data_IF_669758631596
#
_entry.id   IF_669758631596
#
_cell.length_a   1.000
_cell.length_b   1.000
_cell.length_c   1.000
_cell.angle_alpha   90.00
_cell.angle_beta   90.00
_cell.angle_gamma   90.00
#
_symmetry.space_group_name_H-M   'P 1'
#
loop_
_entity.id
_entity.type
_entity.pdbx_description
1 polymer ?
#
# COMPACT_ATOMS: atom_id res chain seq x y z
N UNK A 1 14.83 -16.57 -3.00
CA UNK A 1 14.52 -16.10 -1.85
C UNK A 1 13.22 -15.44 -2.48
N UNK A 2 11.91 -16.11 -2.28
CA UNK A 2 10.72 -15.44 -2.95
C UNK A 2 10.15 -14.54 -2.93
N UNK A 3 10.89 -13.01 -3.67
CA UNK A 3 10.36 -11.74 -3.36
C UNK A 3 8.78 -11.77 -4.03
N UNK A 4 7.72 -11.09 -3.02
CA UNK A 4 6.11 -11.15 -3.82
C UNK A 4 6.10 -9.17 -3.65
N UNK A 5 6.21 -8.92 -4.80
CA UNK A 5 5.83 -7.89 -5.14
C UNK A 5 4.17 -7.35 -4.57
N UNK A 6 3.67 -6.20 -3.73
CA UNK A 6 2.57 -6.15 -3.40
C UNK A 6 2.06 -4.63 -3.39
N UNK A 7 1.13 -4.39 -4.10
CA UNK A 7 0.69 -2.65 -4.31
C UNK A 7 0.18 -2.07 -2.93
N UNK A 8 0.32 -1.38 -2.51
CA UNK A 8 -0.70 -0.64 -1.09
C UNK A 8 -0.41 1.12 -1.69
N UNK A 9 -1.41 1.59 -1.41
CA UNK A 9 -1.66 3.37 -1.57
C UNK A 9 -1.44 3.26 -2.74
N UNK A 10 -1.12 2.26 -4.19
CA UNK A 10 -0.48 3.06 -5.03
C UNK A 10 0.66 2.79 -5.54
N UNK A 11 1.50 2.34 -4.64
CA UNK A 11 3.17 1.75 -4.28
C UNK A 11 3.51 -0.04 -4.70
N UNK A 12 4.53 0.08 -4.82
CA UNK A 12 4.56 -1.15 -5.11
C UNK A 12 5.89 -1.31 -4.15
N UNK A 13 5.54 -2.29 -3.43
CA UNK A 13 6.29 -2.58 -2.31
C UNK A 13 6.91 -4.31 -2.13
N UNK A 14 8.02 -4.60 -2.63
CA UNK A 14 8.91 -5.94 -2.46
C UNK A 14 8.70 -6.45 -0.79
N UNK A 15 8.06 -7.47 -0.92
CA UNK A 15 8.00 -7.88 0.84
C UNK A 15 9.15 -9.83 0.52
N UNK A 16 9.78 -10.16 1.25
CA UNK A 16 10.18 -11.22 1.36
C UNK A 16 8.98 -12.38 1.83
N UNK A 17 8.36 -13.22 1.29
CA UNK A 17 8.13 -14.20 1.71
C UNK A 17 8.13 -15.72 2.29
N UNK A 18 7.78 -16.17 3.00
CA UNK A 18 7.99 -17.86 2.93
C UNK A 18 7.29 -18.56 2.47
N UNK A 19 7.27 -19.63 1.43
CA UNK A 19 6.71 -20.46 1.02
C UNK A 19 5.11 -20.84 2.19
N UNK A 20 4.52 -20.50 1.44
CA UNK A 20 2.95 -20.61 1.96
C UNK A 20 2.32 -19.33 2.67
N UNK A 21 3.27 -17.94 2.88
CA UNK A 21 2.00 -17.18 3.09
C UNK A 21 2.07 -15.83 1.87
N UNK A 22 2.52 -16.42 1.05
CA UNK A 22 1.77 -15.20 -0.46
C UNK A 22 0.10 -14.81 0.37
N UNK A 23 -0.79 -16.09 0.30
CA UNK A 23 -1.87 -15.32 0.63
C UNK A 23 -2.15 -14.78 2.10
N UNK A 24 -1.35 -15.03 2.70
CA UNK A 24 -1.67 -14.07 3.69
C UNK A 24 -0.99 -12.80 3.41
N UNK A 25 0.18 -12.44 2.77
CA UNK A 25 0.70 -11.24 2.42
C UNK A 25 -0.01 -10.37 1.63
N UNK A 26 -0.78 -11.00 0.45
CA UNK A 26 -1.73 -10.37 -0.46
C UNK A 26 -2.97 -10.14 0.27
N UNK A 27 -3.61 -10.74 1.50
CA UNK A 27 -4.39 -10.01 2.15
C UNK A 27 -4.30 -9.35 2.87
N UNK A 28 -2.87 -9.25 3.87
CA UNK A 28 -2.66 -8.16 4.51
C UNK A 28 -2.28 -6.83 3.52
N UNK A 29 -2.20 -6.63 2.58
CA UNK A 29 -1.30 -5.73 1.44
C UNK A 29 -3.15 -5.30 1.21
N UNK A 30 -4.12 -6.35 0.83
CA UNK A 30 -5.20 -5.49 0.12
C UNK A 30 -5.98 -4.87 1.75
N UNK A 31 -6.09 -5.06 3.09
CA UNK A 31 -6.55 -4.37 3.98
C UNK A 31 -5.54 -3.20 3.95
N UNK A 32 -4.15 -2.95 3.89
CA UNK A 32 -3.03 -1.64 4.18
C UNK A 32 -3.38 -1.50 3.01
N UNK A 33 -4.17 -1.09 1.82
CA UNK A 33 -4.62 -0.93 0.86
C UNK A 33 -5.69 -0.03 1.09
N UNK A 34 -6.81 -0.79 1.55
CA UNK A 34 -8.41 -0.23 1.48
C UNK A 34 -8.45 1.01 3.04
N UNK A 35 -7.59 0.48 3.99
CA UNK A 35 -7.12 1.71 5.00
C UNK A 35 -6.23 3.11 4.75
N UNK A 36 -5.27 2.72 3.70
CA UNK A 36 -4.17 3.86 2.74
C UNK A 36 -5.29 4.50 2.19
N UNK A 37 -6.47 4.11 1.03
CA UNK A 37 -6.99 4.32 0.30
C UNK A 37 -7.76 5.92 0.74
N UNK A 38 -8.38 5.94 1.13
CA UNK A 38 -8.87 6.96 2.10
C UNK A 38 -7.78 8.09 2.34
N UNK A 39 -7.17 7.70 2.94
CA UNK A 39 -6.25 8.57 3.41
C UNK A 39 -5.04 9.42 2.56
N UNK A 40 -4.63 8.63 1.26
CA UNK A 40 -4.10 9.49 0.20
C UNK A 40 -5.60 10.45 -0.44
N UNK A 41 -6.06 9.62 -1.01
CA UNK A 41 -7.39 10.80 -0.99
C UNK A 41 -7.80 11.91 -0.47
N UNK A 42 -7.42 11.65 0.95
CA UNK A 42 -7.18 13.24 1.71
C UNK A 42 -5.72 13.77 1.57
N UNK A 43 -5.24 13.23 1.34
CA UNK A 43 -3.67 14.02 1.37
C UNK A 43 -3.59 14.22 -0.34
N UNK A 44 -3.99 14.11 -1.39
CA UNK A 44 -4.65 14.31 -2.29
C UNK A 44 -5.51 15.48 -2.56
N UNK A 45 -6.21 16.12 -1.74
CA UNK A 45 -7.20 16.77 -1.20
C UNK A 45 -6.40 18.45 -0.67
N UNK A 46 -5.20 18.08 -0.39
CA UNK A 46 -4.22 19.48 0.25
C UNK A 46 -4.69 19.88 -1.19
N UNK A 47 -5.22 21.37 -1.09
CA UNK A 47 -5.09 22.64 -2.31
C UNK A 47 -3.84 23.29 -2.44
N UNK A 48 -2.90 23.22 -3.14
CA UNK A 48 -1.81 23.92 -3.12
C UNK A 48 -1.80 25.52 -2.89
N UNK A 49 -2.63 25.97 -2.16
CA UNK A 49 -3.46 26.93 -1.59
C UNK A 49 -2.85 27.47 -0.41
N UNK A 50 -1.64 27.47 0.29
CA UNK A 50 -0.68 27.73 1.46
C UNK A 50 0.70 27.76 1.48
N UNK A 51 1.41 28.12 0.42
CA UNK A 51 3.34 28.29 0.77
C UNK A 51 3.03 29.97 -0.08
N UNK A 52 2.82 30.35 0.99
CA UNK A 52 2.79 32.08 1.32
C UNK A 52 3.83 32.58 2.63
#
# INVERSE_FOLDING_TARGET
MPDLEVTVGGKGFQVSCQPGEEHFLRSAAALLDAEASPLIAQMGRLPDAKML
#
